data_IF_380224592044
#
_entry.id   IF_380224592044
#
_cell.length_a   1.000
_cell.length_b   1.000
_cell.length_c   1.000
_cell.angle_alpha   90.00
_cell.angle_beta   90.00
_cell.angle_gamma   90.00
#
_symmetry.space_group_name_H-M   'P 1'
#
loop_
_entity.id
_entity.type
_entity.pdbx_description
1 polymer ?
#
# COMPACT_ATOMS: atom_id res chain seq x y z
N UNK A 1 -26.76 34.07 -0.84
CA UNK A 1 -26.00 33.53 -0.93
C UNK A 1 -25.96 31.80 0.49
N UNK A 2 -26.36 30.56 -0.37
CA UNK A 2 -26.35 29.74 0.83
C UNK A 2 -24.87 29.04 0.72
N UNK A 3 -24.57 28.57 2.18
CA UNK A 3 -23.51 27.52 2.14
C UNK A 3 -24.01 26.39 1.69
N UNK A 4 -23.35 25.60 1.16
CA UNK A 4 -23.83 24.44 0.74
C UNK A 4 -23.29 23.25 2.27
N UNK A 5 -24.85 22.85 2.75
CA UNK A 5 -24.64 21.87 3.88
C UNK A 5 -23.77 20.61 3.48
N UNK A 6 -22.85 20.20 3.32
CA UNK A 6 -22.01 19.09 3.59
C UNK A 6 -22.51 17.97 4.15
N UNK A 7 -23.29 17.27 3.48
CA UNK A 7 -24.22 15.99 3.64
C UNK A 7 -23.25 15.52 4.41
N UNK A 8 -23.10 15.17 5.90
CA UNK A 8 -22.38 13.99 6.51
C UNK A 8 -22.60 12.47 5.77
N UNK A 9 -21.63 12.11 5.63
CA UNK A 9 -21.95 10.33 4.75
C UNK A 9 -21.75 9.77 6.17
N UNK A 10 -23.22 9.35 6.13
CA UNK A 10 -23.59 8.89 7.36
C UNK A 10 -23.40 6.95 6.72
N UNK A 11 -22.34 6.46 7.89
CA UNK A 11 -22.08 5.17 7.40
C UNK A 11 -20.16 5.36 6.46
N UNK A 12 -19.66 6.04 6.59
CA UNK A 12 -18.17 5.39 6.52
C UNK A 12 -17.42 4.22 6.84
N UNK A 13 -17.34 3.26 6.03
CA UNK A 13 -17.11 2.29 6.81
C UNK A 13 -15.37 2.65 7.47
N UNK A 14 -15.37 2.16 8.43
CA UNK A 14 -15.19 1.76 9.73
C UNK A 14 -13.57 1.53 9.14
N UNK A 15 -13.08 0.85 8.04
CA UNK A 15 -11.61 1.21 7.21
C UNK A 15 -11.14 2.39 6.93
N UNK A 16 -12.47 3.58 6.33
CA UNK A 16 -11.95 4.59 5.50
C UNK A 16 -11.73 5.51 6.95
N UNK A 17 -12.08 5.33 8.41
CA UNK A 17 -12.12 6.04 9.28
C UNK A 17 -10.22 6.14 10.00
N UNK A 18 -9.51 4.81 9.55
CA UNK A 18 -8.55 4.66 9.95
C UNK A 18 -7.42 5.37 9.24
N UNK A 19 -6.16 5.74 9.69
CA UNK A 19 -5.37 6.47 9.04
C UNK A 19 -4.55 5.55 8.84
N UNK A 20 -3.72 5.78 7.27
CA UNK A 20 -2.89 4.77 7.14
C UNK A 20 -1.40 4.97 6.99
N UNK A 21 -0.59 4.24 7.54
CA UNK A 21 0.43 4.35 7.99
C UNK A 21 1.74 3.97 6.85
N UNK A 22 2.62 4.51 6.55
CA UNK A 22 4.10 4.27 5.73
C UNK A 22 5.13 3.01 6.13
N UNK A 23 4.88 2.01 5.66
CA UNK A 23 5.93 1.19 5.97
C UNK A 23 7.15 1.31 5.67
N UNK A 24 8.22 1.84 7.24
CA UNK A 24 9.78 1.90 7.05
C UNK A 24 10.29 0.82 7.03
N UNK A 25 11.61 0.34 6.94
CA UNK A 25 12.40 -0.55 7.45
C UNK A 25 12.86 -0.92 8.50
N UNK A 26 12.85 0.45 9.32
CA UNK A 26 13.27 0.73 11.10
C UNK A 26 11.86 -0.33 11.98
N UNK A 27 10.77 -0.16 11.17
CA UNK A 27 9.59 -1.25 11.71
C UNK A 27 9.46 -2.54 11.42
N UNK A 28 10.30 -3.00 10.60
CA UNK A 28 9.95 -4.68 10.23
C UNK A 28 9.61 -5.73 11.57
N UNK A 29 10.89 -5.45 12.07
CA UNK A 29 10.39 -6.29 13.41
C UNK A 29 8.90 -6.65 13.92
N UNK A 30 8.90 -5.05 14.65
CA UNK A 30 8.01 -4.75 15.02
C UNK A 30 6.20 -4.92 14.76
N UNK A 31 6.68 -4.72 13.38
CA UNK A 31 5.11 -5.27 12.75
C UNK A 31 4.91 -6.19 12.35
N UNK A 32 5.89 -7.01 12.29
CA UNK A 32 5.54 -8.37 12.12
C UNK A 32 5.09 -9.35 13.79
N UNK A 33 5.63 -9.03 14.58
CA UNK A 33 5.51 -9.57 16.16
C UNK A 33 4.49 -8.65 16.55
N UNK A 34 4.18 -7.13 16.52
CA UNK A 34 2.78 -6.49 17.01
C UNK A 34 1.69 -6.67 16.00
N UNK A 35 0.18 -7.15 16.41
CA UNK A 35 -1.07 -6.34 15.81
C UNK A 35 -1.32 -5.20 16.51
N UNK A 36 -0.92 -4.11 15.31
CA UNK A 36 -1.29 -2.58 15.95
C UNK A 36 -2.94 -2.59 15.28
N UNK A 37 -3.81 -1.52 15.80
CA UNK A 37 -4.91 -1.11 15.34
C UNK A 37 -4.75 -0.06 14.20
N UNK A 38 -4.42 -0.67 12.89
CA UNK A 38 -4.25 0.16 11.56
C UNK A 38 -5.04 -0.14 10.75
N UNK A 39 -5.32 1.05 10.22
CA UNK A 39 -6.35 0.90 8.70
C UNK A 39 -5.60 0.11 7.65
N UNK A 40 -5.10 0.71 7.00
CA UNK A 40 -3.97 0.00 6.11
C UNK A 40 -2.26 0.52 6.29
N UNK A 41 -1.44 -0.70 5.61
CA UNK A 41 0.32 -0.43 6.00
C UNK A 41 0.23 0.51 3.91
N UNK A 42 0.80 1.79 4.04
CA UNK A 42 1.26 2.52 2.86
C UNK A 42 2.65 1.84 2.43
N UNK A 43 2.23 1.06 0.71
CA UNK A 43 3.74 0.78 0.79
C UNK A 43 4.39 1.11 -0.52
N UNK A 44 5.98 1.26 -1.08
CA UNK A 44 6.05 1.69 -1.62
C UNK A 44 6.39 1.04 -3.12
N UNK A 45 6.01 0.68 -4.11
CA UNK A 45 5.68 -0.31 -5.45
C UNK A 45 7.62 -0.20 -5.32
N UNK A 46 7.99 0.40 -5.54
CA UNK A 46 9.19 0.81 -5.98
C UNK A 46 10.37 0.02 -5.18
N UNK A 47 10.34 -0.15 -4.34
CA UNK A 47 10.99 -0.97 -3.19
C UNK A 47 10.56 -2.73 -3.17
N UNK A 48 9.50 -2.88 -3.55
CA UNK A 48 8.52 -4.04 -3.57
C UNK A 48 9.75 -5.16 -4.61
N UNK A 49 9.57 -4.23 -6.26
CA UNK A 49 10.22 -3.99 -7.19
C UNK A 49 12.07 -4.35 -7.21
N UNK A 50 12.46 -3.65 -6.38
CA UNK A 50 13.18 -3.62 -6.18
C UNK A 50 14.41 -4.38 -5.21
N UNK A 51 13.70 -4.25 -3.87
CA UNK A 51 14.26 -5.07 -2.41
C UNK A 51 13.17 -6.20 -2.10
N UNK A 52 14.23 -7.18 -2.23
CA UNK A 52 13.41 -8.81 -1.85
C UNK A 52 12.99 -8.66 -0.34
N UNK A 53 13.85 -7.68 0.76
CA UNK A 53 13.48 -7.78 2.41
C UNK A 53 11.95 -7.52 2.21
N UNK A 54 11.56 -5.63 1.36
CA UNK A 54 9.94 -5.45 1.68
C UNK A 54 9.09 -7.09 1.50
N UNK A 55 9.52 -7.37 0.27
CA UNK A 55 8.34 -8.78 0.00
C UNK A 55 8.18 -9.52 1.12
N UNK A 56 9.17 -9.86 1.20
CA UNK A 56 9.57 -11.03 2.56
C UNK A 56 8.92 -10.50 3.76
N UNK A 57 8.77 -9.04 4.00
CA UNK A 57 8.27 -8.85 5.34
C UNK A 57 6.83 -8.81 4.67
N UNK A 58 6.64 -8.04 4.02
CA UNK A 58 4.60 -8.02 3.09
C UNK A 58 4.07 -9.92 3.56
N UNK A 59 4.87 -10.70 3.11
CA UNK A 59 4.24 -12.26 3.01
C UNK A 59 3.98 -12.43 4.74
N UNK A 60 4.97 -12.49 5.48
CA UNK A 60 4.46 -12.65 7.08
C UNK A 60 3.45 -11.49 7.45
N UNK A 61 3.10 -10.39 6.91
CA UNK A 61 2.09 -9.64 7.48
C UNK A 61 0.93 -9.41 6.65
N UNK A 62 0.29 -10.33 5.69
CA UNK A 62 -0.31 -9.70 4.93
C UNK A 62 -2.02 -10.15 4.99
N UNK A 63 -1.67 -11.40 5.92
CA UNK A 63 -3.02 -11.95 6.79
C UNK A 63 -3.84 -10.63 8.36
N UNK A 64 -2.96 -9.76 8.15
CA UNK A 64 -3.01 -9.28 9.92
C UNK A 64 -3.19 -7.65 8.79
N UNK A 65 -2.73 -7.11 8.08
CA UNK A 65 -2.78 -5.63 7.87
C UNK A 65 -3.27 -5.61 6.19
N UNK A 66 -4.46 -4.99 5.91
CA UNK A 66 -4.42 -4.27 4.28
C UNK A 66 -3.48 -3.52 4.23
N UNK A 67 -2.86 -3.29 2.57
CA UNK A 67 -2.15 -2.90 1.91
C UNK A 67 -2.52 -1.56 1.20
N UNK A 68 -1.84 -0.70 1.31
CA UNK A 68 -2.02 0.64 -0.24
C UNK A 68 -1.18 0.56 -0.59
N UNK A 69 -0.90 0.23 -2.05
CA UNK A 69 0.09 0.64 -2.95
C UNK A 69 0.51 1.32 -3.61
N UNK A 70 1.66 2.02 -3.02
CA UNK A 70 2.04 3.60 -3.89
C UNK A 70 3.09 3.70 -4.55
N UNK A 71 3.04 4.80 -5.77
CA UNK A 71 4.47 4.49 -6.58
C UNK A 71 4.40 6.06 -6.72
N UNK A 72 5.92 6.53 -7.00
CA UNK A 72 5.99 7.81 -7.28
C UNK A 72 6.27 8.14 -8.65
N UNK A 73 6.92 6.66 -9.09
CA UNK A 73 7.67 6.86 -10.72
C UNK A 73 7.57 5.73 -11.76
N UNK A 74 6.42 4.75 -11.01
CA UNK A 74 6.48 3.94 -11.93
C UNK A 74 5.83 4.01 -13.49
N UNK A 75 5.44 5.49 -14.16
CA UNK A 75 5.15 5.30 -15.30
C UNK A 75 6.19 6.63 -15.78
N UNK A 76 7.01 6.87 -15.17
CA UNK A 76 7.76 8.11 -15.53
C UNK A 76 9.19 8.10 -15.45
N UNK A 77 9.50 6.75 -15.24
CA UNK A 77 11.07 6.37 -15.17
C UNK A 77 11.24 5.30 -16.75
N UNK A 78 11.68 6.27 -17.92
CA UNK A 78 12.44 5.29 -18.58
C UNK A 78 14.03 4.82 -18.68
N UNK A 79 14.44 4.49 -17.60
CA UNK A 79 15.84 4.47 -17.52
C UNK A 79 16.05 2.67 -16.87
N UNK A 80 15.34 2.32 -16.51
CA UNK A 80 15.29 0.58 -16.01
C UNK A 80 14.13 0.06 -16.23
N UNK A 81 14.76 -1.15 -16.98
CA UNK A 81 13.29 -1.96 -17.22
C UNK A 81 12.30 -1.49 -18.31
N UNK A 82 12.03 -2.01 -19.53
CA UNK A 82 10.38 -2.04 -20.07
C UNK A 82 9.61 -1.27 -19.26
N UNK A 83 8.86 -0.32 -19.18
CA UNK A 83 7.58 -0.40 -19.10
C UNK A 83 6.81 -1.99 -18.75
N UNK A 84 6.64 -2.39 -19.90
CA UNK A 84 5.91 -3.81 -19.49
C UNK A 84 6.59 -4.37 -18.85
N UNK A 85 7.59 -4.64 -18.29
CA UNK A 85 8.15 -5.67 -17.46
C UNK A 85 7.78 -5.19 -15.85
N UNK A 86 8.10 -4.01 -15.79
CA UNK A 86 7.24 -3.28 -14.52
C UNK A 86 5.53 -3.68 -14.28
N UNK A 87 4.74 -3.55 -15.28
CA UNK A 87 3.77 -3.81 -15.62
C UNK A 87 2.88 -5.40 -15.51
N UNK A 88 3.72 -6.43 -15.68
CA UNK A 88 3.71 -7.77 -15.61
C UNK A 88 4.18 -7.68 -13.93
N UNK A 89 5.08 -7.53 -13.54
CA UNK A 89 5.91 -7.22 -11.93
C UNK A 89 4.51 -6.83 -10.83
N UNK A 90 4.36 -5.48 -11.41
CA UNK A 90 3.33 -4.60 -10.69
C UNK A 90 1.97 -5.72 -10.66
N UNK A 91 1.55 -6.59 -11.43
CA UNK A 91 0.31 -7.41 -11.92
C UNK A 91 0.53 -8.62 -10.77
N UNK A 92 1.68 -9.40 -10.92
CA UNK A 92 2.15 -10.36 -10.18
C UNK A 92 2.03 -9.95 -8.49
N UNK A 93 2.72 -8.75 -8.21
CA UNK A 93 2.25 -7.92 -6.92
C UNK A 93 0.76 -7.82 -6.16
N UNK A 94 -0.24 -7.19 -7.22
CA UNK A 94 -1.46 -7.22 -7.18
C UNK A 94 -2.42 -8.70 -6.93
N UNK A 95 -1.96 -9.22 -7.55
CA UNK A 95 -2.52 -10.90 -7.85
C UNK A 95 -2.04 -11.32 -6.30
N UNK A 96 -1.02 -11.30 -5.95
CA UNK A 96 -0.36 -11.99 -4.73
C UNK A 96 -1.20 -11.35 -3.73
N UNK A 97 -1.01 -10.02 -3.21
CA UNK A 97 -1.49 -9.42 -1.94
C UNK A 97 -2.43 -8.56 -1.72
N UNK A 98 -3.41 -8.39 -3.23
CA UNK A 98 -4.78 -8.01 -3.13
C UNK A 98 -5.23 -6.90 -2.45
N UNK A 99 -4.09 -5.76 -2.83
CA UNK A 99 -4.04 -4.11 -1.87
C UNK A 99 -5.45 -3.87 -1.95
N UNK A 100 -5.81 -3.17 -1.01
CA UNK A 100 -6.82 -2.06 -1.15
C UNK A 100 -6.79 -0.81 -2.44
N UNK A 101 -5.98 -0.08 -2.57
CA UNK A 101 -5.64 0.81 -3.29
C UNK A 101 -4.25 0.85 -4.07
N UNK A 102 -4.35 1.24 -5.46
CA UNK A 102 -2.90 1.84 -6.12
C UNK A 102 -2.71 2.62 -6.49
N UNK A 103 -2.21 3.70 -6.00
CA UNK A 103 -1.81 4.94 -6.45
C UNK A 103 -0.61 5.55 -7.07
#
# INVERSE_FOLDING_TARGET
MGIPELKYIENVPAILQQSGISLKQKYFNEIIDISSEIGFLKINIEKCLNEGVVLHVLERIKDKYLFSFHSNNLLLSSNQGTLNDKLIKLKLLTEKFKPLNIS
#
